data_IF_140176813898
#
_entry.id   IF_140176813898
#
_cell.length_a   1.000
_cell.length_b   1.000
_cell.length_c   1.000
_cell.angle_alpha   90.00
_cell.angle_beta   90.00
_cell.angle_gamma   90.00
#
_symmetry.space_group_name_H-M   'P 1'
#
loop_
_entity.id
_entity.type
_entity.pdbx_description
1 polymer ?
#
# COMPACT_ATOMS: atom_id res chain seq x y z
N UNK A 1 10.09 5.57 7.02
CA UNK A 1 11.88 5.70 6.30
C UNK A 1 12.29 7.00 6.75
N UNK A 2 12.33 8.19 7.20
CA UNK A 2 13.23 8.90 7.85
C UNK A 2 13.99 7.85 9.05
N UNK A 3 13.01 7.16 9.81
CA UNK A 3 13.39 6.76 11.34
C UNK A 3 14.62 5.48 10.59
N UNK A 4 13.96 4.79 9.69
CA UNK A 4 14.69 3.73 8.95
C UNK A 4 16.22 3.81 8.65
N UNK A 5 16.27 4.94 7.91
CA UNK A 5 17.47 5.79 6.97
C UNK A 5 18.40 6.38 8.37
N UNK A 6 18.07 7.18 9.43
CA UNK A 6 18.49 7.47 10.16
C UNK A 6 19.21 6.28 11.38
N UNK A 7 18.90 5.24 11.26
CA UNK A 7 19.15 3.99 11.93
C UNK A 7 20.11 3.06 11.07
N UNK A 8 20.50 3.32 9.74
CA UNK A 8 21.25 2.71 9.15
C UNK A 8 21.15 1.70 8.25
N UNK A 9 19.76 1.34 8.73
CA UNK A 9 18.22 0.24 8.16
C UNK A 9 18.18 0.36 6.82
N UNK A 10 18.20 1.46 6.04
CA UNK A 10 17.66 1.70 4.61
C UNK A 10 18.65 2.36 3.82
N UNK A 11 19.13 1.77 2.95
CA UNK A 11 20.00 2.26 1.67
C UNK A 11 18.54 2.22 0.81
N UNK A 12 18.67 3.36 -0.05
CA UNK A 12 17.69 3.94 -1.16
C UNK A 12 18.58 3.35 -2.45
N UNK A 13 19.94 3.28 -2.18
CA UNK A 13 21.00 2.84 -3.99
C UNK A 13 20.82 1.45 -3.91
N UNK A 14 20.31 0.80 -2.55
CA UNK A 14 20.44 -1.06 -2.84
C UNK A 14 18.80 -1.58 -2.93
N UNK A 15 18.40 -2.31 -4.14
CA UNK A 15 17.65 -2.76 -4.51
C UNK A 15 16.74 -3.90 -3.54
N UNK A 16 17.66 -4.55 -3.31
CA UNK A 16 17.23 -5.40 -2.39
C UNK A 16 16.50 -4.67 -1.30
N UNK A 17 17.04 -3.58 -0.33
CA UNK A 17 16.44 -2.89 0.43
C UNK A 17 15.54 -2.85 0.20
N UNK A 18 14.90 -2.03 -1.18
CA UNK A 18 13.96 -1.00 -1.63
C UNK A 18 12.88 -2.48 -1.72
N UNK A 19 13.35 -3.18 -2.55
CA UNK A 19 12.46 -4.62 -1.93
C UNK A 19 11.55 -4.83 -0.81
N UNK A 20 12.64 -5.31 0.02
CA UNK A 20 12.18 -5.40 1.37
C UNK A 20 11.23 -4.42 2.17
N UNK A 21 11.80 -2.82 1.46
CA UNK A 21 10.81 -1.90 1.75
C UNK A 21 9.41 -1.92 1.34
N UNK A 22 9.28 -2.13 -0.20
CA UNK A 22 8.39 -1.89 -0.98
C UNK A 22 7.27 -3.30 -0.38
N UNK A 23 7.54 -4.59 0.06
CA UNK A 23 7.00 -5.49 0.26
C UNK A 23 5.90 -5.21 1.66
N UNK A 24 6.87 -4.53 2.85
CA UNK A 24 6.17 -4.32 3.91
C UNK A 24 5.09 -3.09 3.84
N UNK A 25 5.60 -2.29 3.47
CA UNK A 25 5.34 -0.52 3.06
C UNK A 25 4.19 -0.45 2.41
N UNK A 26 4.32 -1.54 1.21
CA UNK A 26 3.50 -1.23 0.17
C UNK A 26 1.74 -1.39 0.49
N UNK A 27 2.05 -2.60 0.68
CA UNK A 27 0.86 -2.87 1.62
C UNK A 27 -0.77 -2.44 2.80
N UNK A 28 0.58 -1.81 3.51
CA UNK A 28 0.25 -1.16 4.58
C UNK A 28 -0.29 0.30 4.39
N UNK A 29 0.33 0.84 3.02
CA UNK A 29 0.38 2.57 3.17
C UNK A 29 -1.61 2.07 2.22
N UNK A 30 -1.65 1.09 1.27
CA UNK A 30 -2.72 1.01 1.00
C UNK A 30 -4.06 0.32 1.17
N UNK A 31 -3.78 -0.18 2.40
CA UNK A 31 -4.75 -0.38 3.45
C UNK A 31 -4.94 0.89 4.52
N UNK A 32 -3.96 1.67 4.95
CA UNK A 32 -4.59 2.82 5.37
C UNK A 32 -5.19 3.90 4.16
N UNK A 33 -4.73 4.16 3.19
CA UNK A 33 -5.24 4.51 1.83
C UNK A 33 -6.50 4.25 1.86
N UNK A 34 -7.19 3.20 1.76
CA UNK A 34 -8.66 2.79 2.10
C UNK A 34 -9.25 3.13 2.80
N UNK A 35 -8.43 2.97 4.02
CA UNK A 35 -9.17 3.35 5.39
C UNK A 35 -9.52 4.10 5.18
N UNK A 36 -8.75 5.87 5.29
CA UNK A 36 -8.86 7.47 4.32
C UNK A 36 -10.25 6.82 4.12
N UNK A 37 -10.20 6.47 3.02
CA UNK A 37 -11.47 6.67 1.71
C UNK A 37 -12.46 6.41 2.46
N UNK A 38 -12.42 5.01 3.18
CA UNK A 38 -13.34 4.72 3.89
C UNK A 38 -14.54 5.67 4.26
N UNK A 39 -13.24 6.35 5.51
CA UNK A 39 -13.68 7.04 6.73
C UNK A 39 -14.59 8.30 5.95
N UNK A 40 -13.31 8.90 5.03
CA UNK A 40 -13.77 10.17 3.97
C UNK A 40 -15.39 10.21 3.13
N UNK A 41 -15.55 8.85 2.63
CA UNK A 41 -16.59 8.93 1.43
C UNK A 41 -18.05 8.44 2.73
N UNK A 42 -17.61 8.75 4.07
CA UNK A 42 -19.25 7.89 4.80
C UNK A 42 -19.36 8.89 5.92
N UNK A 43 -18.50 9.88 6.12
CA UNK A 43 -18.24 11.03 6.93
C UNK A 43 -19.58 11.65 7.08
N UNK A 44 -20.56 12.20 7.94
CA UNK A 44 -21.49 13.03 7.19
C UNK A 44 -20.77 14.55 7.23
N UNK A 45 -21.31 15.41 6.55
CA UNK A 45 -20.90 16.84 6.47
C UNK A 45 -22.03 17.54 6.70
N UNK A 46 -21.67 18.27 7.84
CA UNK A 46 -22.51 19.21 8.37
C UNK A 46 -23.24 20.15 7.74
N UNK A 47 -22.60 20.75 6.54
CA UNK A 47 -23.11 22.02 6.06
C UNK A 47 -24.10 21.57 4.62
N UNK A 48 -23.83 20.13 4.48
CA UNK A 48 -24.66 19.78 3.35
C UNK A 48 -25.66 18.87 4.43
N UNK A 49 -26.48 19.27 5.18
CA UNK A 49 -27.44 18.45 5.93
C UNK A 49 -27.46 16.38 6.31
N UNK A 50 -26.15 16.82 6.94
CA UNK A 50 -25.43 15.64 7.24
C UNK A 50 -25.62 14.34 6.64
N UNK A 51 -25.55 14.79 5.01
CA UNK A 51 -25.02 13.98 3.76
C UNK A 51 -23.82 13.42 4.14
N UNK A 52 -23.74 12.31 3.88
CA UNK A 52 -21.85 11.84 2.90
C UNK A 52 -21.73 12.27 2.03
N UNK A 53 -20.31 12.10 1.42
CA UNK A 53 -19.93 12.35 -0.12
C UNK A 53 -20.44 11.52 -0.72
N UNK A 54 -20.66 10.16 -0.52
CA UNK A 54 -21.09 9.20 -1.23
C UNK A 54 -22.24 9.20 -2.04
N UNK A 55 -23.59 9.62 -0.45
CA UNK A 55 -24.99 10.29 -0.80
C UNK A 55 -25.00 11.29 -1.61
N UNK A 56 -23.97 12.26 -1.49
CA UNK A 56 -23.91 13.66 -2.75
C UNK A 56 -23.72 13.17 -3.94
N UNK A 57 -22.22 12.30 -4.12
CA UNK A 57 -22.31 11.68 -5.40
C UNK A 57 -23.12 10.99 -6.15
N UNK A 58 -24.08 10.21 -5.23
CA UNK A 58 -25.28 9.88 -5.90
C UNK A 58 -26.37 10.21 -6.05
N UNK A 59 -26.75 10.96 -5.43
CA UNK A 59 -27.34 12.50 -5.89
C UNK A 59 -27.73 13.04 -6.95
N UNK A 60 -26.04 13.42 -7.17
CA UNK A 60 -25.54 14.30 -8.20
C UNK A 60 -25.47 13.29 -9.51
N UNK A 61 -24.78 12.09 -9.55
CA UNK A 61 -24.80 11.48 -10.64
C UNK A 61 -26.26 10.73 -10.83
N UNK A 62 -27.16 10.64 -10.57
CA UNK A 62 -28.61 10.55 -10.80
C UNK A 62 -28.79 11.68 -11.83
N UNK A 63 -28.98 13.08 -10.85
CA UNK A 63 -28.99 13.83 -12.15
C UNK A 63 -28.02 13.93 -13.39
N UNK A 64 -26.95 13.77 -12.91
CA UNK A 64 -25.81 13.47 -14.26
C UNK A 64 -25.71 12.89 -15.07
N UNK A 65 -26.78 11.79 -15.24
CA UNK A 65 -27.02 10.71 -16.32
C UNK A 65 -27.52 10.84 -17.79
N UNK A 66 -26.55 11.81 -18.29
CA UNK A 66 -26.75 11.64 -19.90
C UNK A 66 -25.58 11.06 -20.64
N UNK A 67 -26.24 9.52 -21.28
CA UNK A 67 -25.94 7.95 -21.20
C UNK A 67 -24.01 8.70 -22.17
N UNK A 68 -22.93 9.30 -21.91
CA UNK A 68 -21.78 9.64 -23.22
C UNK A 68 -20.84 9.43 -22.23
N UNK A 69 -20.53 9.31 -21.09
CA UNK A 69 -19.10 9.69 -20.76
C UNK A 69 -18.67 7.86 -19.84
N UNK A 70 -18.39 7.05 -20.22
CA UNK A 70 -17.52 6.16 -19.69
C UNK A 70 -16.18 6.59 -19.69
N UNK A 71 -15.72 7.13 -18.44
CA UNK A 71 -14.30 7.53 -18.30
C UNK A 71 -13.77 6.30 -17.72
N UNK A 72 -12.96 5.39 -18.43
CA UNK A 72 -12.69 4.18 -17.78
C UNK A 72 -10.96 5.04 -17.45
N UNK A 73 -10.33 5.11 -16.47
CA UNK A 73 -9.55 5.54 -16.11
C UNK A 73 -8.16 3.98 -16.09
N UNK A 74 -7.60 3.81 -17.14
CA UNK A 74 -6.71 2.78 -17.64
C UNK A 74 -5.81 3.62 -17.16
N UNK A 75 -5.08 3.40 -15.68
CA UNK A 75 -3.99 4.19 -15.10
C UNK A 75 -3.14 2.76 -15.41
N UNK A 76 -3.13 3.03 -16.82
CA UNK A 76 -1.51 1.44 -16.97
C UNK A 76 -0.21 2.18 -16.31
N UNK A 77 0.52 1.98 -15.30
CA UNK A 77 1.16 1.71 -14.35
C UNK A 77 2.14 1.15 -15.01
N UNK A 78 3.12 1.77 -15.80
CA UNK A 78 4.26 1.40 -16.34
C UNK A 78 5.40 -0.13 -15.40
N UNK A 79 4.51 -0.92 -15.94
CA UNK A 79 6.15 -2.20 -15.15
C UNK A 79 7.61 -1.88 -15.29
N UNK A 80 7.38 -1.24 -14.16
CA UNK A 80 9.27 -0.81 -13.86
C UNK A 80 9.56 -2.32 -13.33
N UNK A 81 10.22 -3.54 -14.16
CA UNK A 81 10.74 -4.56 -13.62
C UNK A 81 11.37 -4.04 -12.04
N UNK A 82 10.49 -4.69 -11.29
CA UNK A 82 11.06 -4.02 -10.00
C UNK A 82 12.54 -5.26 -9.68
N UNK A 83 13.70 -4.88 -9.20
CA UNK A 83 14.45 -5.70 -8.75
C UNK A 83 13.47 -7.19 -7.95
N UNK A 84 13.85 -8.24 -8.22
CA UNK A 84 13.07 -9.22 -7.36
C UNK A 84 14.33 -10.37 -6.93
N UNK A 85 14.91 -9.67 -5.88
CA UNK A 85 16.01 -11.03 -5.49
C UNK A 85 15.41 -12.36 -5.12
N UNK A 86 14.19 -12.56 -5.07
CA UNK A 86 13.71 -14.21 -4.58
C UNK A 86 13.35 -14.96 -5.81
N UNK A 87 13.41 -15.83 -5.50
CA UNK A 87 12.98 -17.17 -6.24
C UNK A 87 11.13 -17.39 -6.57
N UNK A 88 10.35 -17.77 -7.04
CA UNK A 88 8.84 -17.48 -6.28
C UNK A 88 8.59 -18.51 -5.64
N UNK A 89 9.20 -19.55 -5.28
CA UNK A 89 9.34 -20.43 -4.35
C UNK A 89 9.67 -19.79 -2.77
N UNK A 90 10.73 -18.96 -3.41
CA UNK A 90 10.98 -18.12 -1.68
C UNK A 90 10.33 -17.05 -1.91
N UNK A 91 9.70 -16.11 -2.59
CA UNK A 91 8.17 -15.78 -2.30
C UNK A 91 7.54 -16.00 -1.11
N UNK A 92 6.97 -17.37 -2.02
CA UNK A 92 5.87 -18.00 -0.64
C UNK A 92 6.05 -18.60 0.32
N UNK A 93 7.36 -19.13 0.39
CA UNK A 93 7.78 -19.18 2.08
C UNK A 93 7.88 -17.71 2.97
N UNK A 94 8.29 -16.37 2.33
CA UNK A 94 8.82 -15.24 2.42
C UNK A 94 7.22 -15.03 3.04
N UNK A 95 5.90 -15.02 2.46
CA UNK A 95 4.65 -14.61 2.38
C UNK A 95 4.07 -15.92 3.65
N UNK A 96 4.22 -17.12 3.87
CA UNK A 96 3.88 -17.94 4.61
C UNK A 96 4.49 -17.13 6.24
N UNK A 97 5.56 -16.88 6.27
CA UNK A 97 6.47 -16.46 7.63
C UNK A 97 6.32 -15.41 7.76
N UNK A 98 6.13 -14.15 6.99
CA UNK A 98 6.02 -12.54 7.11
C UNK A 98 4.86 -12.15 6.32
N UNK A 99 3.72 -12.02 7.22
CA UNK A 99 2.47 -11.49 6.77
C UNK A 99 2.41 -9.76 7.56
N UNK A 100 2.86 -8.81 5.97
CA UNK A 100 3.12 -7.34 6.41
C UNK A 100 1.99 -6.52 6.69
N UNK A 101 0.71 -7.29 6.89
CA UNK A 101 -0.29 -6.35 7.71
C UNK A 101 -0.30 -6.61 9.14
N UNK A 102 0.57 -7.50 9.48
CA UNK A 102 0.45 -7.91 11.31
C UNK A 102 1.03 -6.98 11.70
N UNK A 103 0.18 -6.42 13.54
CA UNK A 103 0.60 -5.48 14.00
C UNK A 103 1.90 -6.32 14.70
N UNK A 104 2.76 -5.39 14.86
CA UNK A 104 4.24 -5.80 14.95
C UNK A 104 4.34 -4.30 16.34
N UNK A 105 3.68 -3.72 16.47
CA UNK A 105 3.75 -3.05 17.90
C UNK A 105 4.58 -1.82 16.81
N UNK A 106 5.49 -1.85 16.37
CA UNK A 106 6.54 -0.84 15.68
C UNK A 106 6.18 -0.07 14.40
N UNK A 107 4.95 -0.30 14.08
CA UNK A 107 4.74 0.69 12.33
C UNK A 107 5.52 -0.40 11.59
N UNK A 108 5.78 -1.66 11.23
CA UNK A 108 6.52 -2.28 10.73
C UNK A 108 7.87 -2.27 10.23
N UNK A 109 8.23 -1.76 11.35
CA UNK A 109 10.04 -1.87 11.17
C UNK A 109 10.60 -3.39 11.83
N UNK A 110 9.94 -3.89 12.33
CA UNK A 110 10.11 -5.41 12.79
C UNK A 110 9.86 -6.45 11.99
N UNK A 111 8.91 -6.21 11.52
CA UNK A 111 8.76 -7.00 10.11
C UNK A 111 9.60 -6.59 8.62
N UNK A 112 10.37 -5.54 8.64
CA UNK A 112 11.14 -4.81 7.53
C UNK A 112 12.20 -5.86 7.94
N UNK A 113 12.84 -5.23 9.26
CA UNK A 113 13.85 -6.36 9.40
C UNK A 113 13.73 -7.63 9.24
N UNK A 114 12.87 -8.43 10.00
CA UNK A 114 12.60 -9.58 9.77
C UNK A 114 12.91 -10.16 7.79
N UNK A 115 12.20 -9.38 6.92
CA UNK A 115 12.14 -9.34 5.90
C UNK A 115 13.33 -9.45 5.25
N UNK A 116 14.51 -8.37 5.45
CA UNK A 116 16.07 -8.22 5.23
C UNK A 116 16.50 -9.31 5.79
N UNK A 117 16.71 -9.98 7.15
CA UNK A 117 17.14 -10.86 7.53
C UNK A 117 16.80 -12.52 6.47
N UNK A 118 15.69 -12.37 6.29
CA UNK A 118 15.38 -13.59 5.43
C UNK A 118 16.09 -13.41 4.00
N UNK A 119 15.39 -12.59 3.42
CA UNK A 119 16.14 -12.49 2.08
C UNK A 119 18.14 -12.66 2.12
N UNK A 120 18.44 -11.70 3.11
CA UNK A 120 19.86 -11.87 3.19
C UNK A 120 20.75 -13.07 3.47
N UNK A 121 19.68 -14.43 4.29
CA UNK A 121 20.01 -15.50 4.00
C UNK A 121 20.04 -16.36 3.20
N UNK A 122 19.16 -16.23 1.94
CA UNK A 122 18.91 -16.45 0.75
C UNK A 122 19.83 -16.53 -0.30
N UNK A 123 20.54 -15.00 -0.05
CA UNK A 123 21.42 -14.33 -1.29
C UNK A 123 22.99 -14.72 -1.05
N UNK A 124 23.34 -15.13 0.48
CA UNK A 124 24.29 -15.70 1.30
C UNK A 124 24.66 -17.06 0.82
#
# INVERSE_FOLDING_TARGET
FYALESLGCLNLENPTELFCLHYVYLPRINRTLEEFKAAYNNHSISSEGNKTPVQLFSLNSFWLHNPQQSARDVLSVSDQSEFMPLTSMEMQELSVTINPLENDNDNGKTLFQRTQQFVFNKLV
#
